data_IF_755009905706
#
_entry.id   IF_755009905706
#
_cell.length_a   1.000
_cell.length_b   1.000
_cell.length_c   1.000
_cell.angle_alpha   90.00
_cell.angle_beta   90.00
_cell.angle_gamma   90.00
#
_symmetry.space_group_name_H-M   'P 1'
#
loop_
_entity.id
_entity.type
_entity.pdbx_description
1 polymer ?
#
# COMPACT_ATOMS: atom_id res chain seq x y z
N UNK A 1 17.47 -31.29 -24.21
CA UNK A 1 17.98 -30.44 -23.23
C UNK A 1 17.90 -29.17 -23.24
N UNK A 2 17.32 -28.54 -22.60
CA UNK A 2 16.91 -26.67 -22.46
C UNK A 2 17.28 -26.16 -21.68
N UNK A 3 18.26 -24.90 -21.79
CA UNK A 3 18.65 -24.33 -20.72
C UNK A 3 17.96 -24.20 -19.32
N UNK A 4 18.11 -24.56 -18.11
CA UNK A 4 17.53 -23.79 -17.39
C UNK A 4 18.58 -23.09 -16.55
N UNK A 5 18.29 -21.82 -16.51
CA UNK A 5 18.89 -21.05 -15.52
C UNK A 5 18.74 -19.05 -15.53
N UNK A 6 18.35 -18.87 -14.65
CA UNK A 6 18.15 -17.49 -14.69
C UNK A 6 16.52 -17.28 -14.63
N UNK A 7 15.84 -16.86 -14.05
CA UNK A 7 14.30 -15.89 -14.42
C UNK A 7 15.25 -14.50 -14.71
N UNK A 8 15.14 -14.97 -16.63
CA UNK A 8 15.65 -13.60 -16.67
C UNK A 8 14.38 -12.28 -16.48
N UNK A 9 13.57 -11.39 -15.59
CA UNK A 9 12.68 -10.76 -15.83
C UNK A 9 13.84 -9.67 -16.72
N UNK A 10 12.63 -9.23 -18.28
CA UNK A 10 12.77 -8.23 -18.49
C UNK A 10 12.74 -6.84 -18.09
N UNK A 11 13.23 -5.78 -18.30
CA UNK A 11 13.24 -4.66 -17.50
C UNK A 11 11.63 -4.12 -16.61
N UNK A 12 10.83 -4.03 -17.94
CA UNK A 12 9.07 -4.04 -17.59
C UNK A 12 9.22 -5.01 -16.29
N UNK A 13 9.43 -5.96 -16.44
CA UNK A 13 9.25 -7.09 -15.26
C UNK A 13 10.08 -6.42 -13.87
N UNK A 14 10.90 -5.96 -14.09
CA UNK A 14 11.80 -5.43 -12.77
C UNK A 14 11.28 -4.20 -12.19
N UNK A 15 10.47 -3.39 -13.10
CA UNK A 15 10.03 -2.06 -13.21
C UNK A 15 8.68 -2.47 -11.77
N UNK A 16 7.90 -3.49 -12.71
CA UNK A 16 6.37 -4.17 -12.31
C UNK A 16 6.89 -4.30 -10.80
N UNK A 17 7.76 -5.13 -10.50
CA UNK A 17 8.75 -5.52 -9.20
C UNK A 17 8.75 -4.41 -8.68
N UNK A 18 9.24 -3.65 -8.79
CA UNK A 18 9.33 -2.31 -8.13
C UNK A 18 8.03 -2.18 -7.17
N UNK A 19 7.17 -1.72 -8.32
CA UNK A 19 6.03 -1.46 -8.06
C UNK A 19 5.13 -1.98 -6.61
N UNK A 20 5.14 -3.54 -7.39
CA UNK A 20 4.89 -4.34 -6.00
C UNK A 20 5.04 -4.34 -5.13
N UNK A 21 6.91 -4.42 -4.60
CA UNK A 21 7.30 -4.06 -3.34
C UNK A 21 7.02 -2.34 -2.71
N UNK A 22 6.27 -1.45 -3.94
CA UNK A 22 6.26 -0.19 -2.96
C UNK A 22 4.96 -0.49 -2.33
N UNK A 23 3.96 -1.02 -3.23
CA UNK A 23 2.61 -1.47 -2.93
C UNK A 23 2.71 -2.30 -1.29
N UNK A 24 3.44 -3.50 -1.47
CA UNK A 24 3.30 -4.03 0.02
C UNK A 24 3.89 -3.43 0.96
N UNK A 25 5.27 -2.84 0.84
CA UNK A 25 5.88 -1.73 1.75
C UNK A 25 4.29 -0.93 2.38
N UNK A 26 3.94 -0.31 1.49
CA UNK A 26 2.86 0.49 1.98
C UNK A 26 1.53 -0.06 2.76
N UNK A 27 1.31 -1.36 2.32
CA UNK A 27 -0.11 -2.12 2.97
C UNK A 27 0.56 -2.82 4.25
N UNK A 28 2.02 -3.52 4.62
CA UNK A 28 2.17 -3.53 5.96
C UNK A 28 2.53 -2.52 6.25
N UNK A 29 3.28 -0.81 6.29
CA UNK A 29 3.23 -0.04 7.00
C UNK A 29 1.79 0.46 7.35
N UNK A 30 0.52 0.33 6.33
CA UNK A 30 -0.82 0.69 6.66
C UNK A 30 -1.47 -0.24 8.11
N UNK A 31 -1.26 -1.40 7.76
CA UNK A 31 -1.62 -1.90 8.65
C UNK A 31 -0.58 -2.31 9.96
N UNK A 32 0.64 -2.12 9.97
CA UNK A 32 1.61 -1.19 11.30
C UNK A 32 1.03 -0.22 12.22
N UNK A 33 0.64 0.86 11.61
CA UNK A 33 0.15 2.20 11.82
C UNK A 33 -1.23 1.38 12.72
N UNK A 34 -2.28 0.61 11.83
CA UNK A 34 -3.37 0.77 12.66
C UNK A 34 -2.92 0.32 13.84
N UNK A 35 -2.37 -0.81 13.99
CA UNK A 35 -2.13 -1.82 14.84
C UNK A 35 -1.66 -1.25 16.41
N UNK A 36 -0.71 0.20 15.99
CA UNK A 36 -0.78 0.90 17.10
C UNK A 36 -1.66 1.53 18.13
N UNK A 37 -2.77 2.09 17.13
CA UNK A 37 -3.89 2.79 18.06
C UNK A 37 -4.83 2.79 16.91
N UNK A 38 -5.96 1.88 16.62
CA UNK A 38 -6.99 1.76 16.14
C UNK A 38 -7.76 2.69 15.94
N UNK A 39 -8.78 3.32 17.20
CA UNK A 39 -9.25 4.54 17.52
C UNK A 39 -9.03 5.56 17.41
N UNK A 40 -7.51 5.76 16.90
CA UNK A 40 -7.32 7.39 16.46
C UNK A 40 -7.50 7.63 15.05
N UNK A 41 -8.06 8.59 14.96
CA UNK A 41 -8.38 9.59 13.55
C UNK A 41 -7.31 9.17 12.77
N UNK A 42 -6.10 9.98 14.04
CA UNK A 42 -5.08 10.45 12.91
C UNK A 42 -4.21 8.79 12.27
N UNK A 43 -4.06 7.91 13.08
CA UNK A 43 -3.89 6.35 12.60
C UNK A 43 -4.27 6.12 11.48
N UNK A 44 -6.00 5.78 11.60
CA UNK A 44 -6.92 5.71 10.83
C UNK A 44 -6.66 6.60 8.95
N UNK A 45 -6.58 7.60 9.13
CA UNK A 45 -6.64 8.32 7.88
C UNK A 45 -4.73 8.47 7.75
N UNK A 46 -4.03 7.91 8.24
CA UNK A 46 -2.50 7.28 7.88
C UNK A 46 -2.74 6.04 7.29
N UNK A 47 -3.25 5.30 7.62
CA UNK A 47 -3.64 3.58 7.18
C UNK A 47 -4.43 3.86 5.98
N UNK A 48 -5.41 4.35 6.09
CA UNK A 48 -6.26 4.46 4.55
C UNK A 48 -5.23 5.15 3.65
N UNK A 49 -4.13 6.24 3.86
CA UNK A 49 -3.69 7.05 2.80
C UNK A 49 -2.47 5.81 2.53
N UNK A 50 -2.13 5.24 3.54
CA UNK A 50 -1.10 3.83 2.68
C UNK A 50 -1.74 2.84 1.71
N UNK A 51 -2.75 2.46 2.64
CA UNK A 51 -3.61 1.53 1.57
C UNK A 51 -3.96 2.03 -0.16
N UNK A 52 -4.24 3.48 0.30
CA UNK A 52 -4.40 4.10 -1.52
C UNK A 52 -3.82 3.98 -2.15
N UNK A 53 -1.39 4.44 -1.34
CA UNK A 53 -0.51 4.16 -2.18
C UNK A 53 0.10 2.88 -2.49
N UNK A 54 -0.75 2.03 -2.12
CA UNK A 54 -0.61 0.58 -2.19
C UNK A 54 -1.34 -0.30 -2.98
N UNK A 55 -2.27 0.34 -3.31
CA UNK A 55 -3.61 0.11 -4.13
C UNK A 55 -3.00 0.70 -5.69
N UNK A 56 -2.43 2.04 -5.52
CA UNK A 56 -1.40 2.56 -6.64
C UNK A 56 -0.42 1.87 -7.29
N UNK A 57 0.57 1.92 -6.01
CA UNK A 57 1.63 0.83 -6.48
C UNK A 57 1.25 -0.34 -7.27
N UNK A 58 0.24 -1.10 -6.90
CA UNK A 58 -0.12 -2.66 -6.89
C UNK A 58 -1.19 -2.24 -8.80
N UNK A 59 -1.95 -1.37 -9.17
CA UNK A 59 -2.32 -1.26 -9.90
C UNK A 59 -1.25 -0.73 -11.51
N UNK A 60 -0.22 0.04 -10.89
CA UNK A 60 0.70 0.17 -12.04
C UNK A 60 1.88 -0.62 -11.90
N UNK A 61 2.02 -2.05 -11.04
CA UNK A 61 2.67 -3.30 -11.08
C UNK A 61 2.23 -3.94 -12.02
N UNK A 62 0.41 -4.29 -12.26
CA UNK A 62 0.06 -5.15 -13.00
C UNK A 62 -0.38 -4.36 -14.30
N UNK A 63 -0.43 -2.65 -14.42
CA UNK A 63 -0.37 -1.96 -15.59
C UNK A 63 0.94 -2.35 -16.41
N UNK A 64 1.87 -2.00 -16.22
CA UNK A 64 3.54 -2.33 -16.68
C UNK A 64 3.50 -2.91 -17.18
N UNK A 65 3.31 -4.24 -16.78
CA UNK A 65 4.01 -5.63 -16.99
C UNK A 65 2.47 -6.48 -17.85
N UNK A 66 1.32 -5.57 -18.29
CA UNK A 66 0.39 -5.98 -19.05
C UNK A 66 1.05 -6.22 -20.31
N UNK A 67 0.09 -7.78 -20.59
CA UNK A 67 0.29 -8.68 -22.43
C UNK A 67 -0.18 -7.60 -23.20
N UNK A 68 -1.16 -6.58 -23.13
CA UNK A 68 -2.02 -6.43 -24.07
C UNK A 68 -2.24 -4.56 -23.38
N UNK A 69 -3.09 -3.71 -24.41
CA UNK A 69 -3.22 -2.44 -24.39
C UNK A 69 -4.68 -1.92 -23.22
N UNK A 70 -5.55 -3.23 -23.67
CA UNK A 70 -6.48 -2.77 -22.96
C UNK A 70 -6.59 -3.08 -21.44
N UNK A 71 -5.67 -4.75 -21.13
CA UNK A 71 -5.18 -5.01 -19.62
C UNK A 71 -4.42 -3.80 -19.29
N UNK A 72 -3.57 -2.89 -19.65
CA UNK A 72 -2.59 -1.71 -19.20
C UNK A 72 -3.75 -0.68 -19.06
N UNK A 73 -4.80 -0.30 -20.39
CA UNK A 73 -5.92 1.21 -19.81
C UNK A 73 -6.67 0.62 -18.84
N UNK A 74 -7.32 -1.14 -19.09
CA UNK A 74 -7.85 -1.25 -17.65
C UNK A 74 -7.27 -0.85 -15.96
N UNK A 75 -6.14 -1.47 -15.75
CA UNK A 75 -5.41 -1.07 -14.93
C UNK A 75 -4.72 0.27 -14.74
N UNK A 76 -4.43 1.15 -15.34
CA UNK A 76 -4.38 2.94 -15.53
C UNK A 76 -5.53 3.44 -14.74
N UNK A 77 -6.58 3.00 -15.48
CA UNK A 77 -8.23 3.69 -14.94
C UNK A 77 -8.24 2.96 -13.30
N UNK A 78 -8.02 1.96 -12.96
CA UNK A 78 -8.19 1.49 -11.25
C UNK A 78 -7.72 2.45 -10.98
N UNK A 79 -6.30 2.68 -11.69
CA UNK A 79 -4.75 3.41 -10.57
C UNK A 79 -5.26 4.70 -10.37
N UNK A 80 -6.15 5.30 -10.51
CA UNK A 80 -7.13 6.91 -10.55
C UNK A 80 -7.58 6.56 -9.10
N UNK A 81 -7.96 5.35 -8.79
CA UNK A 81 -8.76 5.60 -7.27
C UNK A 81 -7.22 5.79 -6.13
N UNK A 82 -6.51 5.54 -6.52
CA UNK A 82 -5.06 5.55 -5.85
C UNK A 82 -4.50 6.88 -5.69
N UNK A 83 -3.80 7.25 -7.03
CA UNK A 83 -3.48 8.84 -6.72
C UNK A 83 -4.17 9.76 -6.91
N UNK A 84 -5.61 9.98 -7.20
CA UNK A 84 -6.66 11.06 -7.58
C UNK A 84 -6.78 11.19 -6.05
N UNK A 85 -7.06 10.30 -4.77
CA UNK A 85 -7.67 10.13 -3.16
C UNK A 85 -6.43 10.71 -2.66
N UNK A 86 -4.92 9.89 -2.98
CA UNK A 86 -4.03 10.35 -1.66
C UNK A 86 -3.90 11.82 -1.33
N UNK A 87 -3.48 12.86 -2.81
CA UNK A 87 -3.59 13.95 -1.96
C UNK A 87 -4.43 14.87 -1.00
N UNK A 88 -5.74 14.36 -1.31
CA UNK A 88 -7.25 14.85 -0.46
C UNK A 88 -6.79 14.38 1.04
N UNK A 89 -6.49 12.54 1.35
CA UNK A 89 -6.08 11.69 2.41
C UNK A 89 -5.58 12.92 3.43
N UNK A 90 -4.25 13.06 2.23
CA UNK A 90 -2.73 13.71 2.62
C UNK A 90 -3.16 14.93 3.48
N UNK A 91 -3.65 15.81 2.74
CA UNK A 91 -4.73 17.36 3.13
C UNK A 91 -5.52 17.02 4.36
N UNK A 92 -6.17 15.79 4.58
CA UNK A 92 -6.91 15.76 5.64
C UNK A 92 -5.87 15.90 7.09
N UNK A 93 -5.21 14.45 6.57
CA UNK A 93 -4.15 13.69 7.92
C UNK A 93 -3.34 15.33 8.22
N UNK A 94 -2.87 16.09 7.49
CA UNK A 94 -2.02 17.35 7.99
C UNK A 94 -2.83 18.27 8.90
N UNK A 95 -4.29 18.40 8.41
CA UNK A 95 -5.01 19.99 9.01
C UNK A 95 -5.45 18.68 10.44
N UNK A 96 -5.32 17.25 10.64
CA UNK A 96 -5.61 16.70 11.92
C UNK A 96 -4.27 16.47 12.73
N UNK A 97 -3.00 16.68 12.18
CA UNK A 97 -1.50 16.65 12.57
C UNK A 97 -1.52 17.82 13.23
N UNK A 98 -2.25 19.01 12.53
CA UNK A 98 -1.40 20.44 12.97
C UNK A 98 -2.42 21.14 13.42
N UNK A 99 -4.14 20.35 14.28
CA UNK A 99 -4.90 20.54 15.24
C UNK A 99 -5.47 21.92 14.61
N UNK A 100 -6.36 21.89 13.20
CA UNK A 100 -7.23 22.61 12.49
C UNK A 100 -8.86 21.97 12.99
N UNK A 101 -8.97 21.69 14.58
CA UNK A 101 -10.24 21.81 14.44
C UNK A 101 -11.24 22.37 14.61
N UNK A 102 -10.79 23.63 14.40
CA UNK A 102 -12.26 24.68 14.26
C UNK A 102 -12.40 24.78 12.62
N UNK A 103 -11.46 23.91 11.97
CA UNK A 103 -11.48 23.83 10.28
C UNK A 103 -12.61 22.56 9.79
N UNK A 104 -12.13 21.56 10.63
CA UNK A 104 -12.42 20.11 10.76
C UNK A 104 -13.84 20.00 11.21
N UNK A 105 -14.44 20.67 11.92
CA UNK A 105 -15.48 21.06 12.07
C UNK A 105 -17.08 21.71 11.39
N UNK A 106 -16.30 22.13 10.26
CA UNK A 106 -17.03 22.29 8.88
C UNK A 106 -17.49 21.22 7.86
N UNK A 107 -18.49 21.05 7.44
CA UNK A 107 -18.65 20.02 6.55
C UNK A 107 -18.37 20.64 4.93
N UNK A 108 -18.33 21.92 4.53
CA UNK A 108 -17.65 22.09 3.35
C UNK A 108 -16.54 22.38 3.42
N UNK A 109 -15.89 21.64 4.18
CA UNK A 109 -14.34 21.78 4.07
C UNK A 109 -13.99 20.17 3.36
N UNK A 110 -15.01 18.89 3.84
CA UNK A 110 -14.78 18.19 3.36
C UNK A 110 -15.60 17.36 1.95
N UNK A 111 -16.30 18.73 1.48
CA UNK A 111 -16.64 18.65 0.06
C UNK A 111 -15.18 19.47 -0.97
N UNK A 112 -14.53 20.21 -0.11
CA UNK A 112 -13.54 20.95 -0.58
C UNK A 112 -12.09 20.07 -0.98
N UNK A 113 -12.07 19.15 0.23
CA UNK A 113 -11.05 17.63 0.23
C UNK A 113 -11.60 17.00 -0.43
N UNK A 114 -12.62 16.34 -0.85
CA UNK A 114 -12.97 15.17 -1.37
C UNK A 114 -13.56 14.96 -2.97
N UNK A 115 -14.12 16.25 -3.07
CA UNK A 115 -14.82 16.56 -4.42
C UNK A 115 -13.83 16.42 -5.47
N UNK A 116 -12.48 17.36 -5.77
CA UNK A 116 -11.62 17.19 -6.94
C UNK A 116 -11.35 15.38 -6.71
N UNK A 117 -10.92 14.90 -5.77
CA UNK A 117 -10.83 13.31 -5.52
C UNK A 117 -11.80 12.65 -6.31
N UNK A 118 -13.09 12.70 -5.85
CA UNK A 118 -13.95 12.10 -6.53
C UNK A 118 -13.81 12.22 -7.98
N UNK A 119 -14.08 13.36 -8.74
CA UNK A 119 -13.72 13.91 -10.02
C UNK A 119 -12.91 13.55 -10.42
N UNK A 120 -11.24 13.07 -10.16
CA UNK A 120 -10.44 12.26 -10.83
C UNK A 120 -10.64 11.01 -10.82
N UNK A 121 -11.14 10.46 -10.23
CA UNK A 121 -11.49 8.50 -10.00
C UNK A 121 -12.45 8.73 -11.19
N UNK A 122 -13.43 9.56 -10.77
CA UNK A 122 -15.12 9.24 -11.61
C UNK A 122 -13.91 9.73 -13.54
N UNK A 123 -13.56 10.66 -13.66
CA UNK A 123 -13.17 11.18 -15.03
C UNK A 123 -11.76 10.24 -15.51
N UNK A 124 -11.03 9.80 -14.96
CA UNK A 124 -9.66 9.05 -15.44
C UNK A 124 -9.97 7.16 -15.32
N UNK A 125 -10.84 7.31 -14.26
CA UNK A 125 -11.46 6.02 -14.00
C UNK A 125 -12.32 5.75 -14.87
N UNK A 126 -13.29 6.05 -14.85
CA UNK A 126 -14.92 5.62 -15.13
C UNK A 126 -15.73 6.16 -16.59
N UNK A 127 -15.24 7.28 -16.68
CA UNK A 127 -15.45 7.96 -17.86
C UNK A 127 -14.75 7.43 -19.12
N UNK A 128 -15.23 6.91 -20.26
CA UNK A 128 -14.32 6.75 -21.01
C UNK A 128 -13.82 7.85 -22.48
N UNK A 129 -14.53 8.60 -22.17
CA UNK A 129 -14.22 9.54 -23.51
C UNK A 129 -12.92 10.31 -22.64
N UNK A 130 -12.95 10.79 -21.38
CA UNK A 130 -11.73 11.48 -21.02
C UNK A 130 -10.84 10.28 -20.73
N UNK A 131 -10.86 8.76 -20.10
CA UNK A 131 -9.97 8.06 -20.04
C UNK A 131 -9.11 7.83 -21.49
N UNK A 132 -9.60 7.73 -22.43
CA UNK A 132 -8.90 7.69 -23.75
C UNK A 132 -8.34 8.79 -24.41
N UNK A 133 -8.69 9.99 -23.98
CA UNK A 133 -7.64 11.13 -23.96
C UNK A 133 -6.80 11.34 -23.20
N UNK A 134 -6.67 10.50 -21.86
CA UNK A 134 -6.00 11.13 -20.94
C UNK A 134 -4.56 10.15 -20.97
N UNK A 135 -5.15 8.93 -21.48
CA UNK A 135 -3.93 7.30 -21.20
C UNK A 135 -3.64 7.09 -22.83
N UNK A 136 -2.92 7.53 -23.38
CA UNK A 136 -2.24 7.09 -24.56
C UNK A 136 -1.14 6.13 -24.17
N UNK A 137 -1.17 4.99 -24.15
CA UNK A 137 -0.04 4.06 -23.60
C UNK A 137 0.46 3.54 -24.67
N UNK A 138 1.93 3.39 -24.52
CA UNK A 138 2.81 3.06 -25.70
C UNK A 138 3.90 1.99 -24.78
N UNK A 139 3.73 0.64 -25.78
CA UNK A 139 4.74 -0.35 -25.06
C UNK A 139 6.23 0.12 -25.26
N UNK A 140 6.80 0.04 -24.59
CA UNK A 140 8.20 0.32 -24.22
C UNK A 140 8.90 -1.24 -24.00
N UNK A 141 10.46 -0.75 -23.96
CA UNK A 141 11.50 -1.79 -22.52
C UNK A 141 10.80 -1.90 -21.54
N UNK A 142 10.90 -0.77 -21.01
CA UNK A 142 10.16 -0.77 -19.54
C UNK A 142 9.29 -1.01 -19.04
N UNK A 143 8.01 -1.01 -20.20
CA UNK A 143 6.93 -1.38 -20.17
C UNK A 143 5.94 -0.22 -20.67
N UNK A 144 4.73 -0.43 -19.82
CA UNK A 144 3.47 0.45 -20.55
C UNK A 144 3.43 2.11 -19.86
N UNK A 145 3.94 2.55 -20.84
CA UNK A 145 4.41 4.11 -20.17
C UNK A 145 2.84 5.19 -20.90
N UNK A 146 2.66 5.68 -20.20
CA UNK A 146 1.82 6.82 -21.02
C UNK A 146 2.14 8.23 -21.64
N UNK A 147 1.94 8.08 -22.56
CA UNK A 147 2.71 9.53 -23.87
C UNK A 147 1.12 10.47 -24.10
N UNK A 148 0.31 10.56 -23.34
CA UNK A 148 -0.50 11.37 -23.81
C UNK A 148 -0.08 13.01 -23.40
N UNK A 149 -0.79 13.85 -24.38
CA UNK A 149 -0.43 15.27 -24.24
C UNK A 149 -0.89 15.63 -22.75
N UNK A 150 -0.57 17.00 -22.84
CA UNK A 150 -1.53 17.77 -21.67
C UNK A 150 -2.74 18.20 -21.88
N UNK A 151 -4.17 17.50 -21.53
CA UNK A 151 -5.01 18.29 -21.16
C UNK A 151 -5.57 19.08 -20.22
N UNK A 152 -6.56 20.09 -20.46
CA UNK A 152 -7.09 20.55 -19.21
C UNK A 152 -7.33 20.17 -18.00
N UNK A 153 -7.81 18.60 -18.16
CA UNK A 153 -7.81 17.81 -17.51
C UNK A 153 -6.52 17.53 -16.16
N UNK A 154 -5.78 17.31 -17.11
CA UNK A 154 -4.13 17.26 -16.43
C UNK A 154 -4.20 18.48 -15.85
N UNK A 155 -4.25 19.78 -16.33
CA UNK A 155 -3.61 20.96 -15.57
C UNK A 155 -4.19 20.70 -14.29
N UNK A 156 -5.94 20.49 -14.16
CA UNK A 156 -6.79 20.71 -13.29
C UNK A 156 -6.50 19.63 -11.99
N UNK A 157 -5.99 18.32 -12.53
CA UNK A 157 -5.54 17.37 -11.84
C UNK A 157 -4.04 17.99 -10.77
N UNK A 158 -2.96 18.35 -11.84
CA UNK A 158 -1.31 19.54 -11.83
C UNK A 158 -2.10 20.19 -10.47
N UNK A 159 -3.08 20.95 -10.45
CA UNK A 159 -3.33 22.07 -9.80
C UNK A 159 -3.98 21.26 -8.52
N UNK A 160 -5.12 20.33 -8.15
CA UNK A 160 -5.05 19.40 -6.91
C UNK A 160 -4.20 19.60 -6.18
N UNK A 161 -3.13 18.64 -7.19
CA UNK A 161 -2.13 17.46 -6.78
C UNK A 161 -0.94 18.41 -5.90
N UNK A 162 -0.23 19.64 -6.66
CA UNK A 162 0.31 21.00 -6.06
C UNK A 162 -0.34 21.66 -5.49
N UNK A 163 -1.29 21.59 -5.26
CA UNK A 163 -2.17 22.67 -4.59
C UNK A 163 -2.82 22.34 -2.74
N UNK A 164 -2.82 20.82 -3.09
CA UNK A 164 -3.22 19.90 -1.64
C UNK A 164 -1.76 19.89 -1.18
N UNK A 165 -0.85 19.65 -1.85
CA UNK A 165 0.67 19.36 -1.56
C UNK A 165 1.30 20.30 -0.82
N UNK A 166 1.25 21.65 -1.31
CA UNK A 166 1.76 23.21 -1.06
C UNK A 166 1.15 23.94 -0.14
N UNK A 167 -0.06 23.56 0.18
CA UNK A 167 -1.35 23.54 1.77
C UNK A 167 -0.42 22.96 2.70
N UNK A 168 -0.85 21.46 2.32
CA UNK A 168 -0.07 20.84 3.66
C UNK A 168 1.13 21.08 4.08
N UNK A 169 2.51 21.19 3.21
CA UNK A 169 3.90 21.61 3.44
C UNK A 169 3.77 23.05 4.11
N UNK A 170 2.77 24.13 3.80
CA UNK A 170 2.72 25.55 3.99
C UNK A 170 2.36 24.82 5.62
N UNK A 171 1.02 24.75 6.02
CA UNK A 171 0.13 24.21 7.38
C UNK A 171 1.22 23.37 8.20
N UNK A 172 2.57 22.88 7.40
CA UNK A 172 3.32 21.55 8.57
C UNK A 172 4.10 22.70 9.31
N UNK A 173 4.86 23.03 8.07
CA UNK A 173 6.06 24.14 8.53
C UNK A 173 5.22 25.50 9.24
N UNK A 174 4.32 26.28 9.41
CA UNK A 174 3.88 27.11 10.19
C UNK A 174 3.40 26.53 11.32
N UNK A 175 2.67 24.97 11.91
CA UNK A 175 2.80 25.07 12.47
C UNK A 175 4.30 24.34 13.56
N UNK A 176 5.00 23.87 12.76
CA UNK A 176 6.54 23.57 13.13
C UNK A 176 7.40 24.81 13.84
N UNK A 177 6.93 25.66 13.14
CA UNK A 177 7.48 27.35 13.66
C UNK A 177 6.93 28.28 14.77
N UNK A 178 5.22 27.67 15.27
CA UNK A 178 5.17 28.44 16.41
C UNK A 178 4.79 27.32 17.54
N UNK A 179 5.18 26.02 17.02
CA UNK A 179 5.07 24.85 18.19
C UNK A 179 5.75 25.40 19.55
N UNK A 180 5.42 24.85 20.63
CA UNK A 180 6.33 25.56 22.15
C UNK A 180 6.96 24.16 22.27
N UNK A 181 6.87 23.04 21.75
CA UNK A 181 6.53 21.79 22.25
C UNK A 181 7.93 21.37 21.10
N UNK A 182 9.76 20.77 21.23
CA UNK A 182 10.41 20.27 20.25
C UNK A 182 10.11 19.26 19.60
N UNK A 183 9.34 18.36 20.29
CA UNK A 183 8.50 16.94 19.24
C UNK A 183 8.20 17.21 18.15
N UNK A 184 7.10 18.26 18.23
CA UNK A 184 6.30 18.79 17.35
C UNK A 184 7.17 19.88 15.87
N UNK A 185 8.35 20.37 16.52
CA UNK A 185 9.11 21.05 15.12
C UNK A 185 9.70 20.07 14.87
N UNK A 186 10.13 18.61 15.29
CA UNK A 186 10.99 17.72 14.71
C UNK A 186 9.87 17.33 13.78
N UNK A 187 8.87 16.81 14.07
CA UNK A 187 7.57 16.25 13.23
C UNK A 187 7.69 16.88 11.92
N UNK A 188 7.26 18.02 11.96
CA UNK A 188 6.74 19.50 11.06
C UNK A 188 8.12 18.93 10.17
N UNK A 189 9.32 19.45 10.50
CA UNK A 189 10.93 19.45 10.03
C UNK A 189 11.09 18.13 9.20
N UNK A 190 10.88 17.02 9.29
CA UNK A 190 11.17 15.93 9.19
C UNK A 190 9.99 15.57 7.84
N UNK A 191 8.85 15.93 8.53
CA UNK A 191 7.99 15.43 7.17
C UNK A 191 7.86 16.62 6.23
N UNK A 192 7.88 18.08 6.43
CA UNK A 192 7.98 18.92 5.46
C UNK A 192 9.44 18.68 4.38
N UNK A 193 10.59 18.73 5.17
CA UNK A 193 11.59 18.01 3.72
C UNK A 193 11.32 16.64 3.08
N UNK A 194 10.74 15.75 3.80
CA UNK A 194 10.25 14.83 2.53
C UNK A 194 9.34 15.13 1.63
N UNK A 195 8.09 15.66 2.09
CA UNK A 195 7.30 16.25 1.39
C UNK A 195 7.93 17.11 0.19
N UNK A 196 9.00 18.17 -0.10
CA UNK A 196 9.68 18.57 -0.61
C UNK A 196 10.65 17.54 -1.66
N UNK A 197 11.59 17.08 -0.67
CA UNK A 197 12.14 16.06 -1.38
C UNK A 197 11.41 15.02 -2.76
N UNK A 198 10.36 14.93 -2.05
CA UNK A 198 9.08 13.85 -3.42
C UNK A 198 8.48 14.35 -4.40
N UNK A 199 8.11 15.93 -3.79
CA UNK A 199 7.49 16.95 -5.07
C UNK A 199 8.85 17.34 -6.01
N UNK A 200 9.84 17.40 -5.23
CA UNK A 200 11.00 17.62 -6.12
C UNK A 200 11.41 16.16 -6.99
N UNK A 201 11.45 14.98 -6.45
CA UNK A 201 11.45 14.17 -7.29
C UNK A 201 10.30 13.63 -8.11
N UNK A 202 9.39 13.51 -7.98
CA UNK A 202 7.87 13.67 -8.76
C UNK A 202 8.08 14.12 -9.70
N UNK A 203 8.30 15.72 -9.77
CA UNK A 203 7.77 16.61 -11.11
C UNK A 203 8.84 16.26 -12.07
N UNK A 204 10.24 15.93 -11.35
CA UNK A 204 11.66 15.90 -12.28
C UNK A 204 11.60 14.43 -13.07
N UNK A 205 10.82 13.50 -12.50
CA UNK A 205 10.54 12.13 -13.08
C UNK A 205 9.62 12.18 -13.98
N UNK A 206 8.42 12.98 -13.59
CA UNK A 206 7.04 12.68 -15.05
C UNK A 206 7.21 13.88 -15.97
N UNK A 207 7.62 15.30 -15.97
CA UNK A 207 7.63 16.26 -16.42
C UNK A 207 9.33 16.54 -17.14
N UNK A 208 9.93 16.70 -16.51
CA UNK A 208 11.58 17.07 -16.81
C UNK A 208 12.67 15.65 -17.42
N UNK A 209 12.52 14.45 -17.33
CA UNK A 209 12.94 13.68 -17.85
C UNK A 209 12.55 13.30 -19.35
N UNK A 210 11.12 13.44 -19.21
CA UNK A 210 10.66 13.07 -20.74
C UNK A 210 10.72 13.94 -21.70
N UNK A 211 10.66 15.32 -21.48
CA UNK A 211 10.79 16.12 -22.45
C UNK A 211 12.16 16.38 -22.66
N UNK A 212 12.98 16.21 -21.65
CA UNK A 212 14.55 16.53 -22.11
C UNK A 212 15.14 15.53 -22.51
N UNK A 213 15.42 14.50 -22.51
CA UNK A 213 16.09 13.29 -22.79
C UNK A 213 15.11 12.74 -24.23
N UNK A 214 13.90 12.53 -24.42
CA UNK A 214 12.77 11.91 -25.58
C UNK A 214 12.83 10.52 -25.18
N UNK A 215 12.71 10.49 -23.78
CA UNK A 215 13.35 9.03 -23.46
C UNK A 215 11.63 8.44 -23.03
N UNK A 216 10.82 7.66 -23.27
CA UNK A 216 9.90 7.10 -22.08
C UNK A 216 10.30 6.78 -21.30
N UNK A 217 9.78 7.11 -19.81
CA UNK A 217 9.88 7.17 -18.79
C UNK A 217 8.70 6.75 -17.95
N UNK A 218 9.05 5.86 -17.12
CA UNK A 218 7.68 5.27 -16.31
C UNK A 218 7.03 6.14 -15.11
N UNK A 219 5.95 6.58 -14.97
CA UNK A 219 5.85 7.15 -14.12
C UNK A 219 5.80 6.77 -12.83
N UNK A 220 7.05 7.65 -11.99
CA UNK A 220 7.35 6.95 -10.68
C UNK A 220 6.80 7.62 -9.32
N UNK A 221 5.49 8.04 -9.48
CA UNK A 221 4.43 8.69 -8.72
C UNK A 221 4.65 7.83 -7.23
N UNK A 222 4.13 6.84 -7.30
CA UNK A 222 3.95 6.14 -6.11
C UNK A 222 4.99 5.54 -5.32
N UNK A 223 6.51 5.27 -6.28
CA UNK A 223 7.80 5.34 -5.25
C UNK A 223 8.27 6.63 -5.03
N UNK A 224 8.29 8.03 -5.38
CA UNK A 224 8.91 9.27 -4.83
C UNK A 224 7.90 9.41 -3.41
N UNK A 225 6.56 9.01 -3.15
CA UNK A 225 5.98 9.36 -1.95
C UNK A 225 6.05 8.25 -1.10
N UNK A 226 7.08 7.17 -1.11
CA UNK A 226 8.17 6.36 -0.17
C UNK A 226 8.53 7.55 0.84
N UNK A 227 9.33 8.48 0.30
CA UNK A 227 10.06 9.31 1.09
C UNK A 227 9.11 9.77 2.31
N UNK A 228 7.96 10.53 1.99
CA UNK A 228 6.81 10.78 2.78
C UNK A 228 6.18 9.84 3.75
N UNK A 229 5.84 8.77 2.92
CA UNK A 229 5.56 7.43 3.82
C UNK A 229 6.90 7.20 5.06
N UNK A 230 7.80 6.86 4.48
CA UNK A 230 8.67 6.37 5.80
C UNK A 230 9.13 7.97 6.56
N UNK A 231 8.71 9.36 6.36
CA UNK A 231 9.23 9.84 7.24
C UNK A 231 7.55 10.18 8.11
N UNK A 232 6.50 9.86 7.81
CA UNK A 232 5.40 9.40 8.68
C UNK A 232 5.21 8.31 9.86
N UNK A 233 5.81 7.37 8.86
CA UNK A 233 6.01 6.23 9.62
C UNK A 233 7.23 6.29 10.92
N UNK A 234 8.23 7.05 10.48
CA UNK A 234 9.08 6.71 11.14
C UNK A 234 8.80 7.95 12.39
N UNK A 235 8.42 9.06 12.12
CA UNK A 235 7.72 10.15 13.25
C UNK A 235 6.64 9.35 14.10
N UNK A 236 5.75 8.83 13.60
CA UNK A 236 4.51 7.90 14.75
C UNK A 236 5.78 6.73 15.39
N UNK A 237 6.66 5.99 15.34
CA UNK A 237 7.14 4.76 15.76
C UNK A 237 8.22 5.68 16.82
N UNK A 238 8.49 6.57 16.18
CA UNK A 238 9.88 7.44 17.51
C UNK A 238 9.19 8.64 18.32
N UNK A 239 8.74 9.27 17.51
CA UNK A 239 8.11 9.95 18.98
C UNK A 239 6.58 9.84 19.13
N UNK A 240 5.84 8.67 18.97
CA UNK A 240 4.75 7.81 19.75
C UNK A 240 3.98 9.03 19.47
N UNK A 241 3.45 9.57 18.33
CA UNK A 241 2.40 10.45 18.35
C UNK A 241 1.42 10.41 18.55
N UNK A 242 1.04 9.07 19.55
CA UNK A 242 -0.13 9.11 20.61
C UNK A 242 0.25 7.90 21.77
N UNK A 243 1.21 8.01 22.43
CA UNK A 243 1.10 7.66 23.41
C UNK A 243 1.08 8.02 25.11
N UNK A 244 -0.35 7.56 24.83
CA UNK A 244 -1.46 7.23 25.76
C UNK A 244 -1.95 5.34 26.28
N UNK A 245 -0.99 4.98 27.08
CA UNK A 245 -0.67 3.54 27.37
C UNK A 245 -2.32 3.64 28.78
N UNK A 246 -3.16 2.92 28.44
CA UNK A 246 -4.39 3.12 29.01
C UNK A 246 -3.78 3.03 30.70
N UNK A 247 -4.09 3.44 31.24
CA UNK A 247 -3.77 3.78 32.77
C UNK A 247 -3.83 2.15 33.38
N UNK A 248 -4.63 1.29 33.10
CA UNK A 248 -5.61 0.13 33.21
C UNK A 248 -4.60 -1.12 33.73
N UNK A 249 -3.44 -1.20 32.98
CA UNK A 249 -2.86 -2.28 32.42
C UNK A 249 -1.61 -2.93 33.41
N UNK A 250 -2.15 -2.57 34.32
CA UNK A 250 -1.04 -3.18 35.87
C UNK A 250 -1.74 -4.11 36.57
N UNK A 251 -2.58 -4.67 36.52
CA UNK A 251 -3.31 -5.64 37.48
C UNK A 251 -3.71 -7.13 36.62
N UNK A 252 -3.15 -7.59 35.54
CA UNK A 252 -3.34 -8.71 35.07
C UNK A 252 -2.37 -9.59 34.75
N UNK A 253 -1.16 -9.53 35.08
CA UNK A 253 0.28 -9.98 34.85
C UNK A 253 0.32 -11.33 34.03
N UNK A 254 -0.38 -12.51 34.97
CA UNK A 254 -0.74 -13.98 34.16
C UNK A 254 -1.71 -14.24 33.42
N UNK A 255 -2.67 -13.60 33.36
CA UNK A 255 -3.71 -13.98 31.89
C UNK A 255 -3.34 -13.06 31.03
N UNK A 256 -2.67 -12.20 31.16
CA UNK A 256 -2.34 -10.90 29.18
C UNK A 256 -1.49 -11.52 29.16
N UNK A 257 -0.47 -12.92 29.58
CA UNK A 257 0.35 -13.42 28.63
C UNK A 257 0.15 -14.50 27.68
N UNK A 258 -0.99 -15.20 28.04
CA UNK A 258 -1.37 -16.36 27.05
C UNK A 258 -2.27 -15.52 26.04
N UNK A 259 -3.33 -14.45 26.29
CA UNK A 259 -3.78 -13.63 25.69
C UNK A 259 -3.76 -12.64 24.33
N UNK A 260 -2.22 -11.91 25.02
CA UNK A 260 -1.37 -11.28 24.22
C UNK A 260 -0.39 -12.17 23.42
N UNK A 261 0.35 -13.20 23.81
CA UNK A 261 0.82 -14.11 22.73
C UNK A 261 -0.20 -14.33 21.65
N UNK A 262 -0.92 -15.08 22.08
CA UNK A 262 -2.08 -15.62 20.70
C UNK A 262 -2.28 -14.45 20.08
N UNK A 263 -2.51 -13.49 20.45
CA UNK A 263 -3.10 -12.42 19.23
C UNK A 263 -1.83 -11.46 19.03
N UNK A 264 -0.76 -11.71 19.25
CA UNK A 264 0.49 -11.66 18.86
C UNK A 264 0.76 -12.57 17.43
N UNK A 265 0.34 -13.78 18.10
CA UNK A 265 0.70 -14.97 16.96
C UNK A 265 -0.31 -15.01 15.55
N UNK A 266 -1.18 -14.39 16.04
CA UNK A 266 -2.43 -14.27 15.25
C UNK A 266 -2.04 -12.94 13.96
N UNK A 267 -1.61 -12.24 14.70
CA UNK A 267 -1.15 -10.89 13.87
C UNK A 267 -0.22 -11.57 12.63
N UNK A 268 0.98 -12.22 13.17
CA UNK A 268 2.02 -12.17 12.09
C UNK A 268 1.48 -14.01 11.62
N UNK A 269 0.46 -14.31 11.80
CA UNK A 269 0.00 -15.12 10.90
C UNK A 269 -0.92 -14.70 9.54
N UNK A 270 -1.73 -13.63 9.98
CA UNK A 270 -2.09 -12.60 8.83
C UNK A 270 -0.86 -12.16 7.77
N UNK A 271 0.46 -11.47 8.47
CA UNK A 271 0.86 -10.81 7.99
C UNK A 271 1.35 -11.87 7.02
N UNK A 272 2.09 -13.19 7.25
CA UNK A 272 2.72 -14.30 6.71
C UNK A 272 1.76 -14.46 5.34
N UNK A 273 0.28 -14.23 5.49
CA UNK A 273 -0.18 -15.05 4.81
C UNK A 273 -0.62 -13.76 3.51
N UNK A 274 -0.34 -12.15 4.46
CA UNK A 274 -0.85 -11.45 3.09
C UNK A 274 0.77 -11.26 2.38
N UNK A 275 1.79 -11.55 3.14
CA UNK A 275 3.25 -11.49 2.28
C UNK A 275 3.44 -12.69 1.39
N UNK A 276 2.66 -14.10 1.57
CA UNK A 276 1.82 -15.04 0.80
C UNK A 276 1.53 -14.49 -0.78
N UNK A 277 0.34 -13.74 -0.07
CA UNK A 277 -0.02 -13.05 -1.48
C UNK A 277 0.25 -11.96 -2.18
N UNK A 278 0.95 -10.97 -1.94
CA UNK A 278 2.08 -10.46 -3.00
C UNK A 278 3.12 -11.45 -3.49
N UNK A 279 3.80 -12.30 -2.83
CA UNK A 279 4.81 -13.00 -3.07
C UNK A 279 4.11 -14.44 -4.09
N UNK A 280 3.10 -14.89 -4.41
CA UNK A 280 2.22 -15.97 -5.48
C UNK A 280 1.85 -14.66 -6.18
N UNK A 281 1.28 -13.81 -6.28
CA UNK A 281 1.27 -12.88 -7.51
C UNK A 281 2.13 -12.76 -8.14
N UNK A 282 3.22 -12.01 -7.91
CA UNK A 282 4.94 -11.88 -8.11
C UNK A 282 4.88 -12.91 -8.61
N UNK A 283 5.30 -13.89 -8.07
CA UNK A 283 5.77 -15.30 -8.70
C UNK A 283 4.64 -15.76 -9.94
N UNK A 284 3.44 -15.84 -9.93
CA UNK A 284 2.51 -16.38 -11.01
C UNK A 284 2.73 -15.21 -12.33
N UNK A 285 2.15 -13.85 -11.85
CA UNK A 285 2.23 -12.95 -12.84
C UNK A 285 3.63 -12.38 -13.34
N UNK A 286 4.69 -12.23 -12.77
CA UNK A 286 5.43 -11.58 -13.14
C UNK A 286 6.59 -12.18 -13.67
N UNK A 287 6.54 -13.84 -13.42
CA UNK A 287 7.15 -14.96 -14.40
C UNK A 287 6.33 -15.28 -15.63
N UNK A 288 5.51 -14.75 -15.26
CA UNK A 288 4.53 -15.21 -16.76
C UNK A 288 4.71 -16.72 -17.10
N UNK A 289 3.95 -17.20 -15.29
CA UNK A 289 3.67 -18.63 -15.62
C UNK A 289 2.07 -18.90 -15.32
N UNK A 290 1.42 -17.75 -15.19
CA UNK A 290 -0.22 -18.10 -15.07
C UNK A 290 -0.68 -16.62 -15.90
N UNK A 291 -2.15 -16.75 -16.14
CA UNK A 291 -2.51 -16.02 -16.54
C UNK A 291 -3.22 -14.71 -15.45
N UNK A 292 -3.08 -13.50 -15.55
CA UNK A 292 -3.59 -12.00 -14.45
C UNK A 292 -4.55 -12.64 -13.59
N UNK A 293 -5.55 -13.52 -14.01
CA UNK A 293 -6.92 -13.82 -13.76
C UNK A 293 -6.63 -14.43 -12.83
N UNK A 294 -6.03 -16.07 -13.06
CA UNK A 294 -5.47 -16.99 -12.02
C UNK A 294 -4.76 -16.27 -10.89
N UNK A 295 -3.18 -15.07 -11.61
CA UNK A 295 -2.65 -14.80 -10.41
C UNK A 295 -3.35 -14.24 -9.25
N UNK A 296 -3.99 -13.46 -9.87
CA UNK A 296 -5.30 -12.44 -8.74
C UNK A 296 -5.94 -13.50 -7.83
N UNK A 297 -6.80 -14.36 -8.26
CA UNK A 297 -7.52 -15.33 -7.83
C UNK A 297 -6.58 -15.95 -6.92
N UNK A 298 -5.48 -16.32 -7.07
CA UNK A 298 -4.52 -17.20 -6.70
C UNK A 298 -4.26 -16.15 -5.55
N UNK A 299 -3.75 -15.43 -5.51
CA UNK A 299 -3.13 -14.43 -5.01
C UNK A 299 -4.32 -13.96 -3.51
N UNK A 300 -5.08 -13.77 -3.97
CA UNK A 300 -6.56 -13.22 -3.31
C UNK A 300 -6.87 -14.37 -2.23
N UNK A 301 -6.93 -15.21 -2.47
CA UNK A 301 -6.88 -16.73 -1.51
C UNK A 301 -6.23 -16.23 -0.10
N UNK A 302 -5.02 -16.00 -0.23
CA UNK A 302 -4.34 -15.49 1.14
C UNK A 302 -4.54 -14.25 1.66
N UNK A 303 -4.78 -13.55 0.76
CA UNK A 303 -5.21 -12.15 1.31
C UNK A 303 -6.90 -12.19 2.16
N UNK A 304 -7.27 -12.75 1.59
CA UNK A 304 -9.05 -13.30 2.07
C UNK A 304 -8.68 -14.23 3.12
N UNK A 305 -7.70 -14.92 3.53
CA UNK A 305 -7.88 -15.68 4.60
C UNK A 305 -6.93 -14.94 5.86
N UNK A 306 -5.96 -13.58 5.26
CA UNK A 306 -5.26 -12.79 6.34
C UNK A 306 -6.16 -12.14 6.80
N UNK A 307 -6.98 -11.54 6.37
CA UNK A 307 -8.10 -10.69 6.55
C UNK A 307 -9.09 -10.89 7.14
N UNK A 308 -9.39 -12.12 6.79
CA UNK A 308 -10.49 -13.07 8.39
C UNK A 308 -9.73 -13.49 9.44
N UNK A 309 -8.41 -13.96 9.40
CA UNK A 309 -7.61 -13.69 10.73
C UNK A 309 -7.17 -12.30 11.80
N UNK A 310 -7.17 -11.12 10.73
CA UNK A 310 -6.74 -9.89 11.34
C UNK A 310 -7.84 -9.68 11.80
N UNK A 311 -9.30 -9.87 11.38
CA UNK A 311 -10.61 -9.31 11.67
C UNK A 311 -10.82 -9.99 12.75
N UNK A 312 -10.57 -11.68 13.15
CA UNK A 312 -11.35 -12.41 14.39
C UNK A 312 -10.16 -12.18 15.42
N UNK A 313 -8.83 -12.04 14.98
CA UNK A 313 -8.39 -11.11 16.17
C UNK A 313 -9.23 -9.82 17.35
N UNK A 314 -9.62 -9.12 16.70
CA UNK A 314 -10.52 -8.17 16.69
C UNK A 314 -11.92 -8.58 17.78
N UNK A 315 -12.60 -9.63 17.44
CA UNK A 315 -13.89 -10.08 17.82
C UNK A 315 -13.38 -10.59 19.28
N UNK A 316 -14.43 -10.31 20.21
CA UNK A 316 -14.48 -11.07 21.27
C UNK A 316 -15.00 -12.48 21.74
N UNK A 317 -14.49 -13.15 20.87
CA UNK A 317 -14.66 -15.11 20.65
C UNK A 317 -13.68 -15.31 21.49
N UNK A 318 -14.30 -16.63 22.31
CA UNK A 318 -13.59 -17.26 22.61
C UNK A 318 -12.07 -17.47 22.04
N UNK A 319 -11.33 -18.12 22.82
CA UNK A 319 -9.64 -18.24 22.32
C UNK A 319 -9.53 -19.86 21.38
N UNK A 320 -10.64 -20.62 21.94
CA UNK A 320 -10.78 -22.16 21.62
C UNK A 320 -11.22 -22.12 19.99
N UNK A 321 -12.47 -21.66 19.49
CA UNK A 321 -12.79 -20.88 18.67
C UNK A 321 -12.32 -20.12 17.56
N UNK A 322 -11.51 -19.05 17.86
CA UNK A 322 -10.37 -18.76 17.40
C UNK A 322 -9.67 -19.48 16.80
N UNK A 323 -8.99 -20.02 17.65
CA UNK A 323 -7.56 -21.21 17.16
C UNK A 323 -7.96 -22.17 15.88
N UNK A 324 -9.51 -22.64 16.08
CA UNK A 324 -10.48 -23.47 15.74
C UNK A 324 -10.23 -22.78 13.82
N UNK A 325 -10.65 -22.17 14.04
CA UNK A 325 -11.32 -20.95 13.04
C UNK A 325 -9.78 -21.02 12.08
N UNK A 326 -9.02 -20.15 12.69
CA UNK A 326 -7.32 -20.06 12.38
C UNK A 326 -6.96 -21.49 11.83
N UNK A 327 -6.77 -22.01 12.45
CA UNK A 327 -6.13 -23.77 12.02
C UNK A 327 -7.32 -24.32 10.73
N UNK A 328 -8.50 -24.32 10.47
CA UNK A 328 -9.16 -24.42 9.02
C UNK A 328 -8.48 -23.85 8.31
N UNK A 329 -8.47 -22.29 8.38
CA UNK A 329 -7.95 -21.30 7.12
C UNK A 329 -6.74 -21.77 6.75
N UNK A 330 -5.60 -22.01 7.56
CA UNK A 330 -4.41 -22.06 7.83
C UNK A 330 -4.46 -23.76 6.78
N UNK A 331 -5.09 -24.74 7.23
CA UNK A 331 -5.14 -26.23 6.89
C UNK A 331 -6.30 -25.59 5.34
N UNK A 332 -6.60 -25.18 5.06
CA UNK A 332 -6.80 -24.68 3.57
C UNK A 332 -6.18 -23.88 2.40
N UNK A 333 -4.91 -23.50 3.28
CA UNK A 333 -3.83 -22.96 2.13
C UNK A 333 -2.96 -23.79 2.04
N UNK A 334 -2.72 -24.96 3.05
CA UNK A 334 -1.88 -25.50 2.47
C UNK A 334 -2.01 -25.85 1.24
N UNK A 335 -2.61 -26.67 0.73
CA UNK A 335 -3.19 -26.91 -0.25
C UNK A 335 -2.54 -25.97 -1.63
N UNK A 336 -3.03 -24.73 -1.22
CA UNK A 336 -3.06 -23.65 -2.18
C UNK A 336 -0.79 -23.73 -2.37
N UNK A 337 -0.36 -23.32 -1.62
CA UNK A 337 0.66 -23.41 -1.11
C UNK A 337 1.36 -24.46 -1.67
N UNK A 338 1.13 -25.55 -1.39
CA UNK A 338 2.18 -27.13 -2.24
C UNK A 338 1.81 -26.92 -4.17
N UNK A 339 0.87 -26.37 -4.15
CA UNK A 339 0.76 -25.43 -6.15
C UNK A 339 1.65 -24.65 -6.51
N UNK A 340 2.09 -23.68 -5.39
CA UNK A 340 2.73 -22.78 -5.93
C UNK A 340 4.27 -22.89 -5.80
N UNK A 341 4.91 -24.31 -4.52
CA UNK A 341 5.62 -24.41 -3.97
C UNK A 341 6.29 -25.49 -5.37
N UNK A 342 5.18 -26.25 -6.29
CA UNK A 342 4.94 -27.93 -7.40
C UNK A 342 5.52 -26.75 -8.55
N UNK A 343 4.98 -25.84 -8.63
CA UNK A 343 5.24 -24.96 -10.00
C UNK A 343 7.00 -24.09 -9.79
N UNK A 344 6.99 -23.81 -8.72
CA UNK A 344 8.21 -23.18 -8.57
C UNK A 344 9.25 -24.27 -8.42
N UNK A 345 9.30 -25.11 -8.06
CA UNK A 345 10.10 -26.04 -7.67
C UNK A 345 10.34 -27.96 -8.30
N UNK A 346 10.95 -27.36 -9.07
CA UNK A 346 10.68 -29.13 -9.55
C UNK A 346 11.75 -29.96 -9.04
N UNK A 347 12.67 -29.14 -8.13
CA UNK A 347 13.54 -29.77 -7.06
C UNK A 347 13.12 -29.91 -6.06
N UNK A 348 12.39 -29.25 -5.20
CA UNK A 348 12.50 -29.01 -3.37
C UNK A 348 11.20 -29.66 -2.85
N UNK A 349 10.26 -30.36 -3.88
CA UNK A 349 9.01 -31.42 -2.79
C UNK A 349 9.30 -31.78 -1.33
N UNK A 350 10.31 -31.61 -0.82
CA UNK A 350 10.63 -32.33 0.37
C UNK A 350 11.32 -30.62 1.51
N UNK A 351 10.61 -29.45 1.12
CA UNK A 351 10.59 -29.02 1.86
C UNK A 351 9.23 -28.52 2.90
N UNK A 352 8.66 -29.92 2.18
CA UNK A 352 7.03 -29.96 2.68
C UNK A 352 7.01 -30.98 3.80
N UNK A 353 7.71 -31.94 4.50
CA UNK A 353 7.94 -32.78 5.85
C UNK A 353 8.17 -31.63 6.69
N UNK A 354 8.84 -30.61 6.92
CA UNK A 354 9.49 -29.80 7.65
C UNK A 354 8.69 -29.08 8.40
N UNK A 355 7.51 -28.61 7.40
CA UNK A 355 6.33 -27.85 7.79
C UNK A 355 5.86 -28.06 8.45
N UNK A 356 5.07 -29.75 7.88
CA UNK A 356 4.06 -30.61 8.65
C UNK A 356 4.91 -31.11 9.99
N UNK A 357 6.11 -31.33 10.13
CA UNK A 357 6.57 -31.82 11.37
C UNK A 357 6.55 -30.72 12.69
N UNK A 358 6.62 -29.71 12.03
CA UNK A 358 6.72 -28.25 12.79
C UNK A 358 5.07 -27.99 13.36
N UNK A 359 4.45 -28.46 12.87
CA UNK A 359 2.63 -28.00 13.04
C UNK A 359 2.17 -29.31 13.82
N UNK A 360 2.95 -30.63 13.44
CA UNK A 360 2.49 -31.75 14.67
C UNK A 360 2.63 -31.77 15.53
N UNK A 361 3.96 -31.06 16.25
CA UNK A 361 3.79 -31.15 17.59
C UNK A 361 3.47 -29.63 18.05
N UNK A 362 2.49 -28.84 17.23
CA UNK A 362 1.74 -27.82 18.02
C UNK A 362 0.25 -28.38 18.48
N UNK A 363 0.08 -29.10 17.90
CA UNK A 363 -1.51 -29.65 18.03
C UNK A 363 -1.73 -30.83 19.48
N UNK A 364 -0.17 -31.34 19.81
CA UNK A 364 -0.17 -32.19 20.99
C UNK A 364 0.41 -31.72 22.17
N UNK A 365 0.41 -30.32 22.68
CA UNK A 365 0.35 -29.43 23.75
C UNK A 365 -1.30 -28.26 24.03
#
# INVERSE_FOLDING_TARGET
MAKRGVVDLALSGIISLIFLITSAVYFFAGLFVLSYNSRSALHRLLCLSFLCLSWWGFAFAVANAAPDYETALFWRRLAAAGWGIYYSLFLHYVLLLTERNALLQKYWLYLFLYLPALLNVFLYGICDQTALQAYHLVQTPAGWVNMAGILALDLAHLAHYIGFALTGLVLLLTWGMTARERTKRKIARIIGYAVVAALIIGTLTEHAISEIFQVSFPQLGPIAILIIAFAMFYCIRRYGMMRQMPKDMVSWENQMLNEYAQAKLHFYLAMGLFFGGFVSFAALFLTNRASLAFAIVFSSVFTVAGIIIYIIRSLGLKPDLKDTIIGILLAAALPVLTVLIYEFTATHSWTLPVVFVLNYDYFQQ
#
